data_IF_925390391890
#
_entry.id   IF_925390391890
#
_cell.length_a   1.000
_cell.length_b   1.000
_cell.length_c   1.000
_cell.angle_alpha   90.00
_cell.angle_beta   90.00
_cell.angle_gamma   90.00
#
_symmetry.space_group_name_H-M   'P 1'
#
loop_
_entity.id
_entity.type
_entity.pdbx_description
1 polymer ?
#
# COMPACT_ATOMS: atom_id res chain seq x y z
N UNK A 1 5.39 15.29 13.53
CA UNK A 1 5.03 14.94 15.37
C UNK A 1 4.18 16.69 15.28
N UNK A 2 2.69 16.13 15.65
CA UNK A 2 1.91 17.45 15.41
C UNK A 2 1.48 17.47 16.85
N UNK A 3 1.64 17.24 17.61
CA UNK A 3 0.88 17.38 19.67
C UNK A 3 1.01 18.59 19.95
N UNK A 4 3.04 18.58 20.18
CA UNK A 4 3.37 19.85 20.45
C UNK A 4 3.15 21.17 19.75
N UNK A 5 3.20 21.33 18.12
CA UNK A 5 2.32 22.62 17.03
C UNK A 5 1.08 22.84 17.90
N UNK A 6 0.34 21.95 17.97
CA UNK A 6 -1.61 21.78 18.45
C UNK A 6 -1.62 22.13 19.40
N UNK A 7 -1.04 22.07 20.70
CA UNK A 7 -1.08 22.14 21.87
C UNK A 7 -0.30 23.68 22.26
N UNK A 8 0.60 24.17 21.07
CA UNK A 8 0.89 25.73 21.23
C UNK A 8 0.42 26.90 20.32
N UNK A 9 -0.16 26.03 19.07
CA UNK A 9 -1.11 27.12 18.26
C UNK A 9 -2.62 26.86 18.03
N UNK A 10 -3.09 25.66 18.84
CA UNK A 10 -4.41 25.97 18.86
C UNK A 10 -4.56 24.61 17.43
N UNK A 11 -5.69 23.85 17.43
CA UNK A 11 -6.58 22.92 16.66
C UNK A 11 -7.26 23.41 15.73
N UNK A 12 -7.16 24.97 15.57
CA UNK A 12 -7.82 25.97 14.23
C UNK A 12 -6.54 26.07 13.46
N UNK A 13 -5.42 26.08 14.36
CA UNK A 13 -4.20 27.07 13.14
C UNK A 13 -4.15 25.58 12.95
N UNK A 14 -4.16 24.34 13.11
CA UNK A 14 -3.59 22.88 12.05
C UNK A 14 -4.28 22.91 11.40
N UNK A 15 -6.18 22.80 12.03
CA UNK A 15 -7.18 22.45 11.03
C UNK A 15 -6.95 23.24 9.47
N UNK A 16 -6.03 24.90 9.46
CA UNK A 16 -6.33 25.33 8.35
C UNK A 16 -5.46 24.80 6.79
N UNK A 17 -4.29 23.41 7.51
CA UNK A 17 -3.98 23.30 6.28
C UNK A 17 -4.62 21.89 6.01
N UNK A 18 -4.26 21.13 4.68
CA UNK A 18 -5.20 19.89 4.57
C UNK A 18 -6.24 20.43 3.24
N UNK A 19 -7.57 18.89 3.47
CA UNK A 19 -8.65 19.37 3.24
C UNK A 19 -9.47 19.45 4.44
N UNK A 20 -10.76 19.54 4.58
CA UNK A 20 -12.10 20.07 5.20
C UNK A 20 -12.29 18.39 5.61
N UNK A 21 -12.10 17.43 5.60
CA UNK A 21 -11.98 16.12 5.77
C UNK A 21 -10.69 15.61 6.40
N UNK A 22 -9.68 15.32 5.46
CA UNK A 22 -8.54 15.28 5.93
C UNK A 22 -7.65 16.38 6.32
N UNK A 23 -7.59 17.09 7.67
CA UNK A 23 -6.95 18.06 8.11
C UNK A 23 -5.79 18.13 8.66
N UNK A 24 -4.31 19.00 8.37
CA UNK A 24 -3.13 19.46 8.70
C UNK A 24 -2.18 18.62 7.58
N UNK A 25 -1.29 18.00 7.81
CA UNK A 25 0.20 17.65 7.53
C UNK A 25 0.05 15.97 7.54
N UNK A 26 0.85 14.92 6.76
CA UNK A 26 1.30 14.07 7.34
C UNK A 26 2.71 13.87 6.63
N UNK A 27 3.22 13.12 7.13
CA UNK A 27 4.79 12.67 6.71
C UNK A 27 4.64 11.50 6.00
N UNK A 28 5.20 11.64 5.02
CA UNK A 28 5.49 10.38 3.79
C UNK A 28 7.09 9.99 3.86
N UNK A 29 6.90 8.80 4.07
CA UNK A 29 8.33 8.06 3.91
C UNK A 29 8.71 7.29 2.00
N UNK A 30 9.07 8.41 1.71
CA UNK A 30 8.97 7.75 0.13
C UNK A 30 10.51 7.12 -0.13
N UNK A 31 10.55 6.08 -0.99
CA UNK A 31 11.58 4.62 -1.12
C UNK A 31 11.37 4.18 -2.01
N UNK A 32 12.49 3.20 -2.50
CA UNK A 32 12.31 2.62 -4.03
C UNK A 32 13.06 3.23 -5.13
N UNK A 33 12.54 2.84 -6.19
CA UNK A 33 13.11 3.81 -7.43
C UNK A 33 12.97 5.86 -7.33
N UNK A 34 13.44 6.22 -6.64
CA UNK A 34 13.24 7.52 -6.70
C UNK A 34 14.50 8.48 -6.32
N UNK A 35 14.99 9.58 -6.92
CA UNK A 35 16.18 10.28 -7.23
C UNK A 35 16.49 10.63 -5.50
N UNK A 36 15.45 10.66 -4.30
CA UNK A 36 16.13 11.20 -3.32
C UNK A 36 15.36 10.54 -2.27
N UNK A 37 15.32 9.69 -2.17
CA UNK A 37 14.38 8.85 -1.20
C UNK A 37 14.35 9.71 0.58
N UNK A 38 13.76 9.82 1.55
CA UNK A 38 13.40 10.49 2.43
C UNK A 38 11.93 10.23 2.99
N UNK A 39 12.13 10.99 4.43
CA UNK A 39 10.96 11.75 4.92
C UNK A 39 10.24 12.74 4.27
N UNK A 40 9.01 12.99 3.86
CA UNK A 40 8.24 14.33 3.31
C UNK A 40 7.21 14.51 4.49
N UNK A 41 7.59 16.18 5.04
CA UNK A 41 5.80 16.59 5.32
C UNK A 41 5.70 17.31 4.14
N UNK A 42 3.66 16.97 4.25
CA UNK A 42 2.85 17.63 3.02
C UNK A 42 1.62 17.78 3.69
N UNK A 43 1.34 18.83 3.25
CA UNK A 43 -0.34 18.93 3.48
C UNK A 43 -1.26 17.66 3.15
N UNK A 44 -2.16 17.16 4.00
CA UNK A 44 -3.27 16.38 2.93
C UNK A 44 -3.78 16.90 1.85
N UNK A 45 -4.14 16.26 0.97
CA UNK A 45 -4.50 16.80 -0.56
C UNK A 45 -2.94 17.08 -1.70
N UNK A 46 -2.18 16.98 -1.55
CA UNK A 46 -1.30 16.76 -2.26
C UNK A 46 -1.48 15.28 -2.89
N UNK A 47 -0.65 15.40 -4.24
CA UNK A 47 -0.94 14.61 -4.71
C UNK A 47 0.30 13.29 -4.81
N UNK A 48 -0.21 11.86 -5.16
CA UNK A 48 1.44 10.90 -5.19
C UNK A 48 1.87 11.58 -6.13
N UNK A 49 2.20 12.04 -7.01
CA UNK A 49 2.74 12.84 -8.49
C UNK A 49 3.70 14.24 -7.70
N UNK A 50 2.94 14.70 -6.69
CA UNK A 50 3.93 15.97 -6.48
C UNK A 50 4.91 15.42 -5.48
N UNK A 51 4.47 14.15 -5.02
CA UNK A 51 5.87 13.74 -3.50
C UNK A 51 6.67 12.62 -4.04
N UNK A 52 6.25 12.36 -5.54
CA UNK A 52 7.51 11.81 -5.95
C UNK A 52 8.27 13.38 -6.67
N UNK A 53 7.79 13.85 -6.88
CA UNK A 53 8.51 15.50 -7.77
C UNK A 53 9.32 16.03 -6.98
N UNK A 54 8.50 16.16 -5.65
CA UNK A 54 9.45 16.38 -4.14
C UNK A 54 10.94 15.55 -4.10
N UNK A 55 10.55 14.40 -4.09
CA UNK A 55 12.00 13.36 -4.63
C UNK A 55 12.86 13.71 -5.46
N UNK A 56 12.51 14.48 -6.03
CA UNK A 56 13.32 14.18 -7.66
C UNK A 56 12.89 13.60 -8.68
N UNK A 57 11.90 13.08 -8.67
CA UNK A 57 11.14 11.83 -9.66
C UNK A 57 11.65 11.00 -9.46
N UNK A 58 11.42 10.02 -10.45
CA UNK A 58 11.62 8.85 -11.01
C UNK A 58 13.47 8.55 -10.76
N UNK A 59 14.17 7.66 -10.35
CA UNK A 59 15.69 7.34 -10.36
C UNK A 59 15.90 7.40 -12.70
N UNK A 60 16.66 8.76 -12.62
CA UNK A 60 17.17 8.73 -13.92
C UNK A 60 16.89 7.39 -15.20
N UNK A 61 16.65 7.82 -16.02
CA UNK A 61 16.53 6.44 -17.47
C UNK A 61 15.59 5.35 -17.11
N UNK A 62 15.04 5.57 -16.17
CA UNK A 62 13.65 4.43 -15.80
C UNK A 62 12.64 5.09 -15.57
N UNK A 63 11.29 4.29 -15.41
CA UNK A 63 9.86 4.46 -15.56
C UNK A 63 8.99 4.04 -14.54
N UNK A 64 8.78 4.44 -13.73
CA UNK A 64 7.38 4.19 -12.85
C UNK A 64 6.78 3.20 -13.75
N UNK A 65 6.84 1.91 -12.65
CA UNK A 65 5.44 0.71 -13.06
C UNK A 65 4.75 0.80 -11.86
N UNK A 66 4.91 0.99 -11.07
CA UNK A 66 3.58 0.87 -9.69
C UNK A 66 4.60 1.27 -8.46
N UNK A 67 3.55 1.95 -7.66
CA UNK A 67 3.51 2.34 -6.16
C UNK A 67 3.17 1.50 -5.37
N UNK A 68 3.71 1.16 -4.02
CA UNK A 68 2.84 0.16 -2.81
C UNK A 68 2.64 1.62 -2.21
N UNK A 69 1.65 1.64 -1.77
CA UNK A 69 1.24 2.98 -1.13
C UNK A 69 0.35 2.49 0.46
N UNK A 70 1.18 3.24 1.45
CA UNK A 70 0.45 2.91 2.78
C UNK A 70 1.19 1.59 3.42
N UNK A 71 2.10 1.34 2.85
CA UNK A 71 3.66 0.19 3.62
C UNK A 71 3.10 -1.13 2.78
N UNK A 72 3.67 -2.15 3.54
CA UNK A 72 3.41 -4.12 2.97
C UNK A 72 2.30 -4.47 3.08
N UNK A 73 1.32 -3.76 4.09
CA UNK A 73 0.07 -4.01 4.10
C UNK A 73 -0.98 -2.99 3.44
N UNK A 74 -0.44 -2.13 2.45
CA UNK A 74 -1.16 -1.33 1.64
C UNK A 74 -1.15 -2.20 0.27
N UNK A 75 -1.96 -0.91 -0.53
CA UNK A 75 -1.86 -1.38 -1.95
C UNK A 75 -1.38 -0.88 -3.68
N UNK A 76 -1.47 -1.68 -4.10
CA UNK A 76 -0.52 -1.07 -5.67
C UNK A 76 -1.54 -0.07 -6.21
N UNK A 77 -0.84 1.48 -6.62
CA UNK A 77 -1.19 2.03 -6.99
C UNK A 77 -0.59 2.10 -8.44
N UNK A 78 -1.40 2.57 -9.98
CA UNK A 78 -0.76 2.79 -10.95
C UNK A 78 0.12 3.53 -11.48
N UNK A 79 -0.05 3.93 -12.68
CA UNK A 79 0.79 5.27 -13.48
C UNK A 79 -0.76 6.24 -13.57
N UNK A 80 -2.32 5.73 -13.35
CA UNK A 80 -3.40 6.48 -13.64
C UNK A 80 -3.67 6.69 -11.89
N UNK A 81 -3.35 6.34 -10.94
CA UNK A 81 -3.42 7.02 -10.10
C UNK A 81 -2.65 8.24 -8.78
N UNK A 82 -1.78 8.36 -10.21
CA UNK A 82 -0.51 9.69 -9.50
C UNK A 82 -1.60 11.09 -8.94
N UNK A 83 -2.12 11.22 -9.61
CA UNK A 83 -2.88 12.60 -9.30
C UNK A 83 -4.32 12.35 -8.40
N UNK A 84 -4.61 10.93 -7.84
CA UNK A 84 -5.36 10.74 -6.55
C UNK A 84 -4.97 11.73 -5.58
N UNK A 85 -5.27 12.95 -5.08
CA UNK A 85 -4.84 13.31 -3.17
C UNK A 85 -4.88 12.01 -2.31
N UNK A 86 -3.40 12.43 -1.35
CA UNK A 86 -2.98 11.76 -0.92
C UNK A 86 -4.14 11.94 0.57
N UNK A 87 -5.41 11.88 0.66
CA UNK A 87 -6.62 12.13 2.07
C UNK A 87 -7.09 10.87 2.04
N UNK A 88 -7.54 10.57 3.31
CA UNK A 88 -8.30 9.53 3.95
C UNK A 88 -9.39 9.31 2.58
N UNK A 89 -10.25 10.38 2.18
CA UNK A 89 -11.57 9.99 1.48
C UNK A 89 -10.92 9.56 0.51
N UNK A 90 -10.08 10.08 -0.31
CA UNK A 90 -9.65 9.95 -1.93
C UNK A 90 -8.74 8.86 -2.52
N UNK A 91 -7.85 8.47 -1.21
CA UNK A 91 -7.51 7.39 -1.66
C UNK A 91 -8.69 5.70 -1.44
N UNK A 92 -9.53 6.13 -0.68
CA UNK A 92 -10.06 5.05 0.21
C UNK A 92 -11.17 5.07 -1.33
N UNK A 93 -11.61 5.79 -1.75
CA UNK A 93 -12.27 5.82 -2.78
C UNK A 93 -11.68 5.37 -4.20
N UNK A 94 -10.53 5.65 -4.41
CA UNK A 94 -9.43 4.91 -5.37
C UNK A 94 -9.19 3.88 -5.45
N UNK A 95 -9.64 3.32 -4.17
CA UNK A 95 -9.38 1.75 -3.74
C UNK A 95 -7.76 1.45 -3.13
N UNK A 96 -7.30 2.69 -2.94
CA UNK A 96 -6.56 2.76 -2.22
C UNK A 96 -5.80 3.04 -0.66
N UNK A 97 -4.84 2.41 -0.31
CA UNK A 97 -4.66 2.85 1.38
C UNK A 97 -3.33 3.73 1.85
N UNK A 98 -4.16 4.93 2.11
CA UNK A 98 -2.98 5.99 2.89
C UNK A 98 -1.71 5.35 3.86
N UNK A 99 -2.50 4.35 4.83
CA UNK A 99 -1.77 3.73 5.45
C UNK A 99 -0.87 4.74 6.36
N UNK A 100 0.37 4.28 6.72
CA UNK A 100 1.14 4.80 7.57
C UNK A 100 1.68 5.66 7.05
N UNK A 101 1.48 6.15 5.44
CA UNK A 101 2.43 7.41 4.63
C UNK A 101 3.61 6.65 3.94
N UNK A 102 3.78 5.54 4.29
CA UNK A 102 5.01 4.90 3.50
C UNK A 102 4.37 4.50 1.86
N UNK A 103 5.59 5.23 1.23
CA UNK A 103 5.57 5.44 -0.61
C UNK A 103 6.53 4.56 -0.89
N UNK A 104 6.17 3.43 -1.28
CA UNK A 104 7.74 2.66 -2.19
C UNK A 104 7.19 2.74 -3.65
N UNK A 105 8.27 3.26 -4.51
CA UNK A 105 8.34 3.50 -5.94
C UNK A 105 9.45 2.27 -7.01
N UNK A 106 8.29 1.40 -7.59
CA UNK A 106 8.72 0.25 -8.63
C UNK A 106 9.07 1.02 -10.05
N UNK A 107 10.07 0.76 -10.51
CA UNK A 107 10.83 0.93 -11.29
C UNK A 107 9.96 -0.31 -12.50
N UNK A 108 10.69 -0.12 -13.59
CA UNK A 108 10.16 -1.45 -14.84
C UNK A 108 11.38 -2.00 -14.66
N UNK A 109 12.65 -2.22 -13.68
CA UNK A 109 13.12 -3.13 -13.40
C UNK A 109 12.77 -3.91 -12.38
N UNK A 110 11.52 -3.63 -11.89
CA UNK A 110 11.54 -4.45 -10.55
C UNK A 110 11.09 -5.54 -11.39
N UNK A 111 11.08 -7.15 -10.27
CA UNK A 111 10.43 -8.32 -10.48
C UNK A 111 9.31 -7.93 -9.55
N UNK A 112 8.33 -7.99 -10.23
CA UNK A 112 6.92 -7.50 -9.28
C UNK A 112 6.48 -9.17 -8.36
N UNK A 113 6.86 -10.52 -9.15
CA UNK A 113 6.25 -11.93 -8.78
C UNK A 113 6.86 -12.02 -7.64
N UNK A 114 8.65 -11.68 -8.19
CA UNK A 114 8.97 -12.26 -6.87
C UNK A 114 8.90 -10.86 -5.30
N UNK A 115 8.54 -9.47 -5.80
CA UNK A 115 8.48 -8.63 -4.53
C UNK A 115 6.68 -9.04 -4.11
N UNK A 116 5.73 -9.65 -4.68
CA UNK A 116 4.59 -10.13 -4.04
C UNK A 116 4.70 -11.34 -3.34
N UNK A 117 5.42 -12.30 -3.63
CA UNK A 117 5.86 -13.16 -2.99
C UNK A 117 6.40 -13.29 -2.12
N UNK A 118 7.77 -11.96 -1.60
CA UNK A 118 8.14 -11.65 -0.84
C UNK A 118 7.46 -10.91 0.46
N UNK A 119 6.01 -10.07 0.13
CA UNK A 119 5.15 -9.88 0.96
C UNK A 119 4.49 -10.84 1.47
N UNK A 120 3.80 -11.90 0.93
CA UNK A 120 3.29 -13.19 0.96
C UNK A 120 4.04 -13.48 2.33
N UNK A 121 5.16 -14.01 1.89
CA UNK A 121 6.49 -14.50 3.22
C UNK A 121 6.08 -13.87 4.28
N UNK A 122 6.17 -12.44 4.50
CA UNK A 122 6.38 -11.73 5.66
C UNK A 122 4.85 -11.90 6.19
N UNK A 123 3.73 -11.78 5.63
CA UNK A 123 2.69 -11.74 6.78
C UNK A 123 2.64 -13.48 7.13
N UNK A 124 3.01 -13.61 6.75
CA UNK A 124 2.96 -15.19 6.99
C UNK A 124 4.23 -15.51 8.37
N UNK A 125 4.82 -15.27 8.42
CA UNK A 125 5.98 -14.78 9.11
C UNK A 125 5.41 -13.99 10.50
N UNK A 126 5.26 -13.13 10.00
CA UNK A 126 4.85 -12.02 11.36
C UNK A 126 3.58 -12.03 11.79
N UNK A 127 2.41 -12.98 11.42
CA UNK A 127 1.80 -13.61 11.85
C UNK A 127 1.53 -14.28 13.38
N UNK A 128 1.10 -13.44 14.38
CA UNK A 128 1.05 -13.75 15.82
C UNK A 128 0.23 -14.99 16.01
N UNK A 129 -0.69 -15.90 15.05
CA UNK A 129 -0.83 -16.47 15.28
C UNK A 129 -2.46 -16.90 16.05
N UNK A 130 -2.90 -15.63 16.34
CA UNK A 130 -3.88 -15.94 17.62
C UNK A 130 -5.16 -16.48 17.01
N UNK A 131 -5.22 -15.75 15.43
CA UNK A 131 -6.60 -16.09 14.45
C UNK A 131 -6.37 -16.71 13.39
N UNK A 132 -7.40 -18.18 13.39
CA UNK A 132 -7.51 -18.92 12.39
C UNK A 132 -7.29 -17.73 10.94
N UNK A 133 -8.03 -16.53 10.53
CA UNK A 133 -8.59 -16.03 9.29
C UNK A 133 -6.67 -15.87 9.20
N UNK A 134 -5.82 -14.95 9.74
CA UNK A 134 -5.24 -14.54 9.81
C UNK A 134 -3.93 -15.72 9.60
N UNK A 135 -3.67 -16.47 10.40
CA UNK A 135 -2.83 -17.41 10.98
C UNK A 135 -2.06 -18.46 9.91
N UNK A 136 -3.54 -19.04 9.18
CA UNK A 136 -3.92 -19.88 8.23
C UNK A 136 -4.06 -19.41 6.55
N UNK A 137 -4.95 -17.88 6.43
CA UNK A 137 -4.97 -17.47 5.66
C UNK A 137 -3.71 -16.92 4.88
N UNK A 138 -2.98 -16.20 5.85
CA UNK A 138 -1.18 -15.72 4.94
C UNK A 138 -0.87 -17.26 4.39
N UNK A 139 -0.93 -18.09 5.18
CA UNK A 139 -0.16 -19.43 4.63
C UNK A 139 -1.11 -19.45 3.16
N UNK A 140 -1.81 -19.88 3.12
CA UNK A 140 -2.58 -20.36 1.81
C UNK A 140 -2.64 -19.39 0.89
N UNK A 141 -2.66 -17.95 1.19
CA UNK A 141 -2.03 -16.96 -0.02
C UNK A 141 -0.44 -17.11 -0.41
N UNK A 142 0.67 -16.92 0.11
CA UNK A 142 1.70 -17.66 -0.25
C UNK A 142 1.56 -19.08 -0.99
N UNK A 143 0.83 -20.09 -0.71
CA UNK A 143 0.65 -21.22 -1.70
C UNK A 143 -0.17 -20.95 -2.55
N UNK A 144 -1.01 -19.90 -2.98
CA UNK A 144 -1.94 -19.73 -4.15
C UNK A 144 -0.62 -19.44 -4.93
N UNK A 145 0.10 -18.03 -4.47
CA UNK A 145 0.84 -17.34 -5.51
C UNK A 145 1.85 -18.26 -6.15
N UNK A 146 2.51 -19.15 -5.28
CA UNK A 146 3.30 -20.39 -5.90
C UNK A 146 2.86 -21.09 -7.02
N UNK A 147 1.33 -21.85 -6.11
CA UNK A 147 0.72 -22.77 -7.41
C UNK A 147 0.73 -21.57 -9.11
N UNK A 148 0.12 -20.68 -8.87
CA UNK A 148 0.03 -19.15 -9.93
C UNK A 148 1.14 -19.13 -10.64
N UNK A 149 3.03 -19.08 -10.29
CA UNK A 149 3.82 -19.45 -10.72
C UNK A 149 3.88 -20.88 -11.30
N UNK A 150 3.46 -21.71 -10.49
CA UNK A 150 3.98 -22.94 -11.42
C UNK A 150 2.98 -23.28 -12.68
N UNK A 151 2.08 -22.37 -13.02
CA UNK A 151 1.18 -22.36 -13.94
C UNK A 151 0.07 -23.27 -13.85
N UNK A 152 -0.75 -22.78 -12.85
CA UNK A 152 -2.03 -23.15 -11.86
C UNK A 152 -3.18 -22.38 -12.65
N UNK A 153 -4.43 -22.70 -12.64
CA UNK A 153 -5.44 -21.70 -13.25
C UNK A 153 -5.55 -20.53 -12.60
N UNK A 154 -5.22 -19.38 -13.54
CA UNK A 154 -5.58 -18.10 -12.94
C UNK A 154 -6.85 -17.80 -12.78
N UNK A 155 -7.91 -18.47 -12.92
CA UNK A 155 -9.12 -18.10 -12.91
C UNK A 155 -9.34 -18.96 -11.37
N UNK A 156 -9.69 -19.56 -10.96
CA UNK A 156 -9.29 -20.63 -10.07
C UNK A 156 -8.67 -19.92 -8.39
N UNK A 157 -7.63 -19.41 -8.72
CA UNK A 157 -6.46 -19.52 -7.97
C UNK A 157 -7.52 -17.64 -7.59
N UNK A 158 -7.93 -16.89 -8.76
CA UNK A 158 -8.06 -15.68 -8.24
C UNK A 158 -9.62 -15.58 -7.57
N UNK A 159 -10.58 -16.55 -7.43
CA UNK A 159 -11.36 -16.85 -7.06
C UNK A 159 -11.23 -17.12 -5.33
N UNK A 160 -10.34 -17.99 -5.40
CA UNK A 160 -9.82 -18.17 -3.90
C UNK A 160 -9.35 -17.20 -3.25
N UNK A 161 -8.09 -16.63 -3.60
CA UNK A 161 -8.03 -14.97 -3.34
C UNK A 161 -8.82 -14.63 -2.74
N UNK A 162 -9.62 -13.73 -3.25
CA UNK A 162 -11.09 -13.06 -2.93
C UNK A 162 -11.55 -13.21 -1.85
N UNK A 163 -12.04 -15.14 -1.62
CA UNK A 163 -12.44 -15.53 -0.72
C UNK A 163 -11.20 -16.02 0.25
N UNK A 164 -10.28 -15.54 0.63
CA UNK A 164 -9.45 -15.65 1.64
C UNK A 164 -9.35 -14.11 2.17
N UNK A 165 -9.16 -13.37 1.10
CA UNK A 165 -9.08 -12.02 1.23
C UNK A 165 -10.36 -11.15 2.25
N UNK A 166 -11.25 -12.18 1.80
CA UNK A 166 -12.94 -11.45 2.82
C UNK A 166 -12.79 -12.17 3.76
N UNK A 167 -12.23 -13.18 4.28
CA UNK A 167 -12.61 -14.02 5.67
C UNK A 167 -11.32 -13.40 6.46
N UNK A 168 -10.33 -13.41 5.99
CA UNK A 168 -9.07 -12.04 6.27
C UNK A 168 -9.59 -10.88 7.33
N UNK A 169 -10.31 -9.82 6.00
CA UNK A 169 -10.77 -9.06 6.59
C UNK A 169 -11.64 -8.67 7.83
N UNK A 170 -12.44 -9.56 7.31
CA UNK A 170 -13.93 -9.99 7.96
C UNK A 170 -13.78 -10.42 9.06
N UNK A 171 -13.03 -11.47 9.43
CA UNK A 171 -12.77 -12.05 10.89
C UNK A 171 -11.33 -12.72 11.58
N UNK A 172 -10.27 -11.41 11.22
CA UNK A 172 -9.06 -11.16 11.99
C UNK A 172 -9.33 -10.34 13.18
N UNK A 173 -8.72 -10.39 13.84
CA UNK A 173 -8.17 -9.32 15.02
C UNK A 173 -7.56 -8.27 15.07
N UNK A 174 -7.05 -7.76 14.33
CA UNK A 174 -6.39 -7.13 14.37
C UNK A 174 -5.65 -6.69 12.87
N UNK A 175 -5.36 -5.19 12.93
CA UNK A 175 -5.63 -4.75 11.72
C UNK A 175 -4.30 -5.49 10.99
N UNK A 176 -3.24 -5.82 10.95
CA UNK A 176 -2.44 -7.22 10.46
C UNK A 176 -3.10 -8.00 9.78
N UNK A 177 -3.99 -9.02 10.10
CA UNK A 177 -4.93 -10.29 9.51
C UNK A 177 -5.45 -8.87 8.76
N UNK A 178 -6.23 -7.91 8.98
CA UNK A 178 -7.79 -7.53 8.30
C UNK A 178 -6.90 -7.27 7.17
N UNK A 179 -5.44 -7.04 6.75
CA UNK A 179 -4.92 -6.17 5.38
C UNK A 179 -3.95 -7.08 5.22
N UNK A 180 -3.71 -7.61 5.51
CA UNK A 180 -2.07 -8.86 4.98
C UNK A 180 -2.71 -9.40 3.18
N UNK A 181 -3.75 -9.66 2.54
CA UNK A 181 -4.13 -9.50 1.69
C UNK A 181 -3.88 -8.54 0.95
N UNK A 182 -4.07 -7.36 1.15
CA UNK A 182 -4.52 -5.98 0.65
C UNK A 182 -3.22 -5.97 -1.23
N UNK A 183 -2.11 -6.23 -0.60
CA UNK A 183 -0.84 -5.63 -1.51
C UNK A 183 -0.66 -6.78 -2.64
N UNK A 184 -1.63 -8.40 -1.99
CA UNK A 184 -1.71 -9.33 -2.99
C UNK A 184 -2.62 -9.61 -3.80
N UNK A 185 -3.58 -9.04 -3.34
CA UNK A 185 -4.85 -9.15 -4.52
C UNK A 185 -4.45 -7.64 -5.48
N UNK A 186 -4.39 -6.41 -4.93
CA UNK A 186 -3.99 -5.42 -5.64
C UNK A 186 -2.97 -5.24 -6.58
N UNK A 187 -2.11 -6.60 -6.68
CA UNK A 187 -1.15 -6.93 -7.21
C UNK A 187 -1.57 -7.52 -8.30
N UNK A 188 -2.48 -8.62 -7.90
CA UNK A 188 -2.90 -9.15 -9.15
C UNK A 188 -3.91 -8.91 -10.10
N UNK A 189 -4.90 -7.94 -9.31
CA UNK A 189 -6.47 -7.61 -9.81
C UNK A 189 -5.92 -6.41 -10.64
N UNK A 190 -5.14 -5.63 -10.36
CA UNK A 190 -5.10 -4.32 -11.13
C UNK A 190 -3.70 -4.41 -11.86
N UNK A 191 -2.38 -4.56 -11.63
CA UNK A 191 -0.94 -4.70 -11.80
C UNK A 191 -0.98 -6.13 -13.33
N UNK A 192 -1.86 -6.83 -12.78
CA UNK A 192 -2.10 -8.10 -13.90
C UNK A 192 -0.78 -8.93 -13.78
N UNK A 193 -0.46 -9.09 -11.94
CA UNK A 193 0.72 -10.43 -11.40
C UNK A 193 0.16 -11.44 -11.70
N UNK A 194 0.97 -12.25 -12.81
CA UNK A 194 0.63 -13.82 -12.50
C UNK A 194 -1.23 -13.74 -13.07
N UNK A 195 -1.43 -12.58 -14.30
CA UNK A 195 -2.70 -13.14 -14.44
C UNK A 195 -2.88 -13.47 -15.93
#
# INVERSE_FOLDING_TARGET
>A
MNVLPIVLRGGPAFATRGTSASTGTKLFCLSGSVSRPGVYEVDFGATLRDLIDLAGGVVAGRSMRAVLLGGAAGTFATVDDLDVPLTFEATRAAGLSLGSGVVMVLDDTTDLVAYVRRIAAFFRDESCGQCVPCRVGTVRQEEMLDRMVAGADPRGERELMLDIGRVMRDASICGLGQTAHNAIESAVLKLGVLS
#
